data_IF_302099995483
#
_entry.id   IF_302099995483
#
_cell.length_a   1.000
_cell.length_b   1.000
_cell.length_c   1.000
_cell.angle_alpha   90.00
_cell.angle_beta   90.00
_cell.angle_gamma   90.00
#
_symmetry.space_group_name_H-M   'P 1'
#
loop_
_entity.id
_entity.type
_entity.pdbx_description
1 polymer ?
#
# COMPACT_ATOMS: atom_id res chain seq x y z
N UNK A 1 -23.53 -9.83 -24.64
CA UNK A 1 -23.44 -9.89 -22.61
C UNK A 1 -21.94 -10.05 -22.43
N UNK A 2 -21.35 -9.24 -21.43
CA UNK A 2 -20.13 -9.70 -20.80
C UNK A 2 -20.43 -9.93 -19.44
N UNK A 3 -19.31 -11.15 -19.38
CA UNK A 3 -19.87 -11.34 -18.10
C UNK A 3 -18.43 -11.15 -17.02
N UNK A 4 -18.75 -9.72 -15.59
CA UNK A 4 -17.56 -9.76 -15.30
C UNK A 4 -17.32 -10.76 -14.14
N UNK A 5 -15.85 -11.32 -14.33
CA UNK A 5 -15.35 -12.12 -13.08
C UNK A 5 -14.89 -10.89 -12.17
N UNK A 6 -15.28 -11.15 -10.83
CA UNK A 6 -14.29 -10.65 -9.92
C UNK A 6 -13.00 -11.20 -9.76
N UNK A 7 -12.22 -9.81 -10.02
CA UNK A 7 -10.82 -10.41 -9.92
C UNK A 7 -9.80 -11.01 -8.61
N UNK A 8 -9.08 -11.71 -8.53
CA UNK A 8 -7.97 -12.10 -7.52
C UNK A 8 -7.10 -10.40 -7.26
N UNK A 9 -6.76 -10.00 -6.33
CA UNK A 9 -5.74 -8.86 -6.65
C UNK A 9 -4.83 -8.76 -5.14
N UNK A 10 -3.66 -8.01 -5.27
CA UNK A 10 -3.06 -8.13 -3.87
C UNK A 10 -3.56 -6.66 -3.30
N UNK A 11 -3.90 -6.56 -2.30
CA UNK A 11 -4.56 -5.47 -1.91
C UNK A 11 -3.45 -4.62 -0.99
N UNK A 12 -2.90 -3.35 -1.15
CA UNK A 12 -2.23 -2.49 -0.50
C UNK A 12 -2.68 -2.17 0.73
N UNK A 13 -1.84 -2.17 1.78
CA UNK A 13 -2.50 -1.08 2.37
C UNK A 13 -2.55 0.43 2.74
N UNK A 14 -3.28 0.76 1.75
CA UNK A 14 -3.02 2.31 0.95
C UNK A 14 -3.25 3.37 2.14
N UNK A 15 -3.92 3.22 3.34
CA UNK A 15 -4.08 4.36 4.19
C UNK A 15 -2.87 4.31 4.93
N UNK A 16 -2.26 3.03 5.36
CA UNK A 16 -1.07 2.94 6.36
C UNK A 16 0.28 3.51 5.13
N UNK A 17 0.26 3.28 4.32
CA UNK A 17 0.92 4.33 3.40
C UNK A 17 0.74 5.58 2.99
N UNK A 18 -0.24 6.14 3.14
CA UNK A 18 -0.26 7.63 3.36
C UNK A 18 -0.03 8.44 4.34
N UNK A 19 -0.60 7.73 5.70
CA UNK A 19 0.10 8.51 6.64
C UNK A 19 1.14 8.08 7.34
N UNK A 20 2.34 7.19 6.57
CA UNK A 20 3.62 7.10 7.39
C UNK A 20 4.17 8.22 6.12
N UNK A 21 3.54 8.67 4.48
CA UNK A 21 4.61 9.36 4.22
C UNK A 21 4.55 10.50 4.46
N UNK A 22 3.44 11.05 5.19
CA UNK A 22 3.06 12.25 5.92
C UNK A 22 3.89 11.97 7.14
N UNK A 23 3.94 11.46 8.04
CA UNK A 23 5.01 11.44 8.83
C UNK A 23 6.22 11.44 8.52
N UNK A 24 6.97 11.11 7.83
CA UNK A 24 8.28 11.54 7.25
C UNK A 24 8.34 12.55 6.33
N UNK A 25 7.83 13.33 5.78
CA UNK A 25 7.43 14.44 5.10
C UNK A 25 7.73 15.48 6.35
N UNK A 26 6.91 15.85 7.47
CA UNK A 26 6.93 16.12 8.59
C UNK A 26 8.43 16.25 9.81
N UNK A 27 8.55 14.80 9.63
CA UNK A 27 10.21 14.78 10.23
C UNK A 27 11.42 15.32 8.97
N UNK A 28 11.22 15.23 7.70
CA UNK A 28 12.04 16.08 6.93
C UNK A 28 12.50 17.29 6.96
N UNK A 29 11.31 17.90 7.38
CA UNK A 29 10.54 19.48 7.54
C UNK A 29 11.40 20.16 8.81
N UNK A 30 11.11 18.92 9.86
CA UNK A 30 11.55 19.46 11.44
C UNK A 30 13.78 19.33 11.21
N UNK A 31 14.05 18.22 10.92
CA UNK A 31 15.36 18.07 10.02
C UNK A 31 15.81 17.53 9.04
N UNK A 32 16.12 18.35 8.29
CA UNK A 32 16.49 18.33 7.17
C UNK A 32 18.02 17.31 6.61
N UNK A 33 18.56 17.71 7.63
CA UNK A 33 20.13 16.75 7.63
C UNK A 33 19.73 15.46 8.15
N UNK A 34 18.64 14.97 8.64
CA UNK A 34 18.34 13.32 8.84
C UNK A 34 18.40 12.57 8.37
N UNK A 35 19.06 11.22 7.94
CA UNK A 35 18.69 10.24 7.30
C UNK A 35 16.91 10.22 7.14
N UNK A 36 16.89 9.96 5.61
CA UNK A 36 15.51 9.80 5.43
C UNK A 36 14.86 8.40 5.87
N UNK A 37 13.54 8.52 6.14
CA UNK A 37 12.88 7.51 7.12
C UNK A 37 12.29 6.20 5.76
N UNK A 38 12.61 4.98 6.10
CA UNK A 38 12.51 4.38 4.84
C UNK A 38 11.15 2.94 5.64
N UNK A 39 10.11 2.88 5.25
CA UNK A 39 9.27 1.87 5.70
C UNK A 39 8.37 0.88 5.00
N UNK A 40 8.60 -0.55 5.26
CA UNK A 40 8.02 -1.45 4.43
C UNK A 40 6.76 -2.19 4.92
N UNK A 41 5.85 -2.24 3.67
CA UNK A 41 4.93 -2.73 3.91
C UNK A 41 4.14 -3.85 3.38
N UNK A 42 3.61 -5.02 4.02
CA UNK A 42 3.35 -6.15 3.95
C UNK A 42 2.18 -5.81 3.55
N UNK A 43 1.11 -6.31 1.49
CA UNK A 43 0.21 -6.64 1.35
C UNK A 43 -0.04 -7.98 1.85
N UNK A 44 -1.76 -7.75 0.78
CA UNK A 44 -2.43 -9.05 1.49
C UNK A 44 -3.04 -9.58 -0.08
N UNK A 45 -2.88 -10.58 -0.05
CA UNK A 45 -3.61 -11.32 -1.35
C UNK A 45 -5.06 -11.65 -1.40
N UNK A 46 -5.58 -10.80 -2.24
CA UNK A 46 -7.26 -11.55 -1.71
C UNK A 46 -7.66 -11.96 -2.94
N UNK A 47 -7.92 -13.83 -2.53
CA UNK A 47 -8.67 -14.11 -3.71
C UNK A 47 -10.09 -13.96 -4.19
N UNK A 48 -10.76 -14.07 -5.42
CA UNK A 48 -11.46 -13.81 -5.55
C UNK A 48 -11.73 -14.87 -7.06
N UNK A 49 -12.64 -15.03 -7.87
CA UNK A 49 -13.30 -15.96 -8.73
C UNK A 49 -12.20 -16.17 -10.19
N UNK A 50 -11.18 -15.41 -10.38
CA UNK A 50 -10.22 -15.04 -11.94
C UNK A 50 -9.27 -16.21 -10.73
N UNK A 51 -9.42 -16.72 -9.71
CA UNK A 51 -7.60 -17.65 -9.85
C UNK A 51 -8.63 -18.75 -8.51
N UNK A 52 -7.60 -19.62 -8.12
CA UNK A 52 -7.91 -20.63 -7.07
C UNK A 52 -9.29 -21.86 -7.45
N UNK A 53 -8.54 -22.33 -8.77
CA UNK A 53 -9.78 -23.69 -9.32
C UNK A 53 -9.20 -24.58 -8.47
#
# INVERSE_FOLDING_TARGET
>A
QSTVVPLSSVRQPARAIGAAAVDALFASLEDPDAAPRRVRFRPELVVRASTGA
#
